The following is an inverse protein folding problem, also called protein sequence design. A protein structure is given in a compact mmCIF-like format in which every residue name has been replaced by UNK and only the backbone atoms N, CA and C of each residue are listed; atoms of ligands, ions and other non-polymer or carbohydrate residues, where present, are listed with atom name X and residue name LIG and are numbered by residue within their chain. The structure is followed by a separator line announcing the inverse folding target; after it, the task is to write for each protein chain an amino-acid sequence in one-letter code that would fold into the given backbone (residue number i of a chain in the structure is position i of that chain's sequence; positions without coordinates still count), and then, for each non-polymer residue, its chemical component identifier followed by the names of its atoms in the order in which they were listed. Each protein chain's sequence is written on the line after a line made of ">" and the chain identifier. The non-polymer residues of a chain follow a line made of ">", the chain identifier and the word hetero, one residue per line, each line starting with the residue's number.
data_IF_061914112514
#
_entry.id   IF_061914112514
#
_cell.length_a   1.000
_cell.length_b   1.000
_cell.length_c   1.000
_cell.angle_alpha   90.00
_cell.angle_beta   90.00
_cell.angle_gamma   90.00
#
_symmetry.space_group_name_H-M   'P 1'
#
loop_
_entity.id
_entity.type
_entity.pdbx_description
1 polymer ?
2 non-polymer ?
3 non-polymer ?
4 non-polymer ?
5 water ?
#
# COMPACT_ATOMS: atom_id res chain seq x y z
N UNK A 2 -18.66 14.48 -10.12
CA UNK A 2 -19.39 14.24 -8.87
C UNK A 2 -19.04 15.26 -7.79
N UNK A 3 -19.74 15.19 -6.67
CA UNK A 3 -19.34 15.96 -5.50
C UNK A 3 -18.23 15.23 -4.74
N UNK A 4 -17.33 16.01 -4.16
CA UNK A 4 -16.19 15.48 -3.43
C UNK A 4 -16.14 16.12 -2.06
N UNK A 5 -16.10 15.29 -1.03
CA UNK A 5 -15.90 15.74 0.34
C UNK A 5 -14.77 14.94 0.96
N UNK A 6 -13.67 15.63 1.30
CA UNK A 6 -12.51 15.02 1.96
C UNK A 6 -12.57 15.31 3.45
N UNK A 7 -12.54 14.27 4.26
CA UNK A 7 -12.40 14.38 5.71
C UNK A 7 -11.04 13.89 6.15
N UNK A 8 -10.30 14.78 6.81
CA UNK A 8 -9.01 14.50 7.41
C UNK A 8 -8.81 15.49 8.56
N UNK A 9 -7.72 15.32 9.29
CA UNK A 9 -7.38 16.26 10.34
C UNK A 9 -7.00 17.63 9.78
N UNK A 10 -6.97 18.63 10.67
CA UNK A 10 -6.61 20.00 10.33
C UNK A 10 -5.11 20.21 10.27
N UNK A 11 -4.42 19.31 9.55
CA UNK A 11 -3.05 19.52 9.09
C UNK A 11 -2.88 18.79 7.78
N UNK A 12 -1.67 18.86 7.21
CA UNK A 12 -1.40 18.27 5.91
C UNK A 12 -1.52 16.75 5.96
N UNK A 13 -0.51 16.08 6.52
CA UNK A 13 -0.51 14.64 6.70
C UNK A 13 -0.89 13.85 5.45
N UNK A 14 -1.65 12.77 5.63
CA UNK A 14 -2.05 11.95 4.49
C UNK A 14 -3.27 12.49 3.77
N UNK A 15 -3.86 13.58 4.24
CA UNK A 15 -4.92 14.23 3.48
C UNK A 15 -4.36 15.12 2.39
N UNK A 16 -3.15 15.60 2.56
CA UNK A 16 -2.61 16.61 1.63
C UNK A 16 -2.41 16.06 0.20
N UNK A 17 -1.94 14.83 0.02
CA UNK A 17 -1.87 14.28 -1.35
C UNK A 17 -3.20 14.27 -2.04
N UNK A 18 -4.27 13.99 -1.31
CA UNK A 18 -5.59 14.04 -1.92
C UNK A 18 -6.00 15.47 -2.22
N UNK A 19 -5.69 16.41 -1.30
CA UNK A 19 -5.97 17.82 -1.57
C UNK A 19 -5.19 18.29 -2.77
N UNK A 20 -3.95 17.84 -2.92
CA UNK A 20 -3.16 18.27 -4.06
C UNK A 20 -3.71 17.68 -5.35
N UNK A 21 -4.13 16.42 -5.31
CA UNK A 21 -4.63 15.79 -6.53
C UNK A 21 -5.97 16.39 -6.94
N UNK A 22 -6.86 16.65 -5.99
CA UNK A 22 -8.14 17.31 -6.31
C UNK A 22 -7.89 18.70 -6.88
N UNK A 23 -6.92 19.41 -6.32
CA UNK A 23 -6.52 20.71 -6.85
C UNK A 23 -5.98 20.58 -8.25
N UNK A 24 -5.08 19.61 -8.46
CA UNK A 24 -4.50 19.44 -9.78
C UNK A 24 -5.58 19.09 -10.78
N UNK A 25 -6.58 18.32 -10.33
CA UNK A 25 -7.70 17.93 -11.15
C UNK A 25 -8.60 19.13 -11.43
N UNK A 26 -8.44 20.21 -10.68
CA UNK A 26 -9.19 21.44 -10.87
C UNK A 26 -10.68 21.23 -10.58
N UNK A 27 -10.99 20.42 -9.57
CA UNK A 27 -12.38 20.18 -9.22
C UNK A 27 -12.66 20.80 -7.86
N UNK A 28 -13.89 21.28 -7.61
CA UNK A 28 -14.24 21.80 -6.30
C UNK A 28 -14.43 20.66 -5.33
N UNK A 29 -14.03 20.91 -4.10
CA UNK A 29 -14.24 19.90 -3.08
C UNK A 29 -14.36 20.58 -1.74
N UNK A 30 -15.09 19.92 -0.86
CA UNK A 30 -15.22 20.36 0.51
C UNK A 30 -14.05 19.79 1.29
N UNK A 31 -13.28 20.66 1.92
CA UNK A 31 -12.09 20.28 2.69
C UNK A 31 -12.53 20.25 4.15
N UNK A 32 -13.04 19.10 4.57
CA UNK A 32 -13.59 18.92 5.92
C UNK A 32 -12.49 18.58 6.89
N UNK A 33 -12.00 19.59 7.61
CA UNK A 33 -10.82 19.44 8.45
C UNK A 33 -11.26 19.26 9.88
N UNK A 34 -10.91 18.11 10.45
CA UNK A 34 -11.39 17.65 11.75
C UNK A 34 -10.41 18.09 12.83
N UNK A 35 -10.95 18.72 13.87
CA UNK A 35 -10.16 19.02 15.05
C UNK A 35 -10.02 17.78 15.92
N UNK A 36 -8.89 17.68 16.59
CA UNK A 36 -8.67 16.49 17.40
C UNK A 36 -9.80 16.29 18.40
N UNK A 37 -10.28 17.38 19.01
CA UNK A 37 -11.38 17.28 19.97
C UNK A 37 -12.57 16.51 19.41
N UNK A 38 -12.90 16.73 18.14
CA UNK A 38 -14.08 16.09 17.57
C UNK A 38 -13.76 14.73 16.92
N UNK A 39 -12.50 14.32 16.88
CA UNK A 39 -12.16 13.06 16.21
C UNK A 39 -12.80 11.83 16.85
N UNK A 40 -12.95 11.73 18.16
CA UNK A 40 -13.64 10.54 18.69
C UNK A 40 -15.08 10.42 18.23
N UNK A 41 -15.78 11.56 18.05
CA UNK A 41 -17.10 11.55 17.45
C UNK A 41 -17.06 11.08 16.00
N UNK A 42 -16.11 11.61 15.22
CA UNK A 42 -16.11 11.33 13.79
C UNK A 42 -15.62 9.93 13.49
N UNK A 43 -14.74 9.39 14.36
CA UNK A 43 -14.01 8.18 14.01
C UNK A 43 -14.93 7.00 13.72
N UNK A 44 -16.02 6.88 14.48
CA UNK A 44 -16.91 5.74 14.30
C UNK A 44 -17.71 5.82 13.01
N UNK A 45 -17.86 7.01 12.43
CA UNK A 45 -18.56 7.20 11.16
C UNK A 45 -17.69 6.82 9.95
N UNK A 46 -16.38 6.57 10.15
CA UNK A 46 -15.54 6.26 8.99
C UNK A 46 -15.56 4.76 8.70
N UNK A 47 -15.20 4.35 7.48
CA UNK A 47 -15.31 2.91 7.15
C UNK A 47 -14.51 2.01 8.07
N UNK A 48 -13.25 2.35 8.34
CA UNK A 48 -12.36 1.45 9.07
C UNK A 48 -11.65 2.18 10.20
N UNK A 49 -12.25 3.25 10.71
CA UNK A 49 -11.75 3.91 11.89
C UNK A 49 -10.65 4.92 11.66
N UNK A 50 -10.35 5.26 10.41
CA UNK A 50 -9.23 6.16 10.12
C UNK A 50 -9.62 7.09 9.00
N UNK A 51 -8.83 8.16 8.91
CA UNK A 51 -8.91 9.14 7.83
C UNK A 51 -7.56 9.15 7.13
N UNK A 52 -7.51 9.62 5.89
CA UNK A 52 -8.53 10.33 5.13
C UNK A 52 -9.65 9.44 4.62
N UNK A 53 -10.81 10.07 4.48
CA UNK A 53 -11.99 9.53 3.79
C UNK A 53 -12.38 10.54 2.71
N UNK A 54 -12.56 10.07 1.48
CA UNK A 54 -13.06 10.92 0.41
C UNK A 54 -14.45 10.41 0.05
N UNK A 55 -15.45 11.27 0.16
CA UNK A 55 -16.81 10.90 -0.23
C UNK A 55 -17.02 11.37 -1.65
N UNK A 56 -17.41 10.45 -2.51
CA UNK A 56 -17.52 10.69 -3.94
C UNK A 56 -18.99 10.50 -4.28
N UNK A 57 -19.70 11.59 -4.51
CA UNK A 57 -21.16 11.54 -4.64
C UNK A 57 -21.74 10.73 -3.49
N UNK A 58 -21.28 11.06 -2.28
CA UNK A 58 -21.79 10.47 -1.08
C UNK A 58 -21.15 9.16 -0.69
N UNK A 59 -20.50 8.45 -1.61
CA UNK A 59 -19.91 7.16 -1.27
C UNK A 59 -18.57 7.35 -0.57
N UNK A 60 -18.42 6.73 0.57
CA UNK A 60 -17.21 6.83 1.36
C UNK A 60 -16.14 5.91 0.79
N UNK A 61 -14.99 6.48 0.44
CA UNK A 61 -13.81 5.73 0.04
C UNK A 61 -12.64 6.12 0.94
N UNK A 62 -11.93 5.13 1.47
CA UNK A 62 -10.74 5.28 2.29
C UNK A 62 -9.48 4.99 1.48
N UNK A 63 -8.35 5.23 2.12
CA UNK A 63 -7.00 4.80 1.71
C UNK A 63 -6.35 5.81 0.79
N UNK A 64 -5.39 6.55 1.36
CA UNK A 64 -4.83 7.70 0.67
C UNK A 64 -4.16 7.27 -0.64
N UNK A 65 -3.44 6.14 -0.66
CA UNK A 65 -2.75 5.76 -1.88
C UNK A 65 -3.74 5.38 -2.97
N UNK A 66 -4.73 4.57 -2.62
CA UNK A 66 -5.77 4.17 -3.55
C UNK A 66 -6.49 5.37 -4.15
N UNK A 67 -6.80 6.36 -3.31
CA UNK A 67 -7.54 7.53 -3.79
C UNK A 67 -6.65 8.38 -4.70
N UNK A 68 -5.40 8.60 -4.29
CA UNK A 68 -4.47 9.38 -5.08
C UNK A 68 -4.26 8.76 -6.47
N UNK A 69 -4.14 7.42 -6.52
CA UNK A 69 -4.01 6.72 -7.81
C UNK A 69 -5.25 6.92 -8.68
N UNK A 70 -6.43 6.81 -8.08
CA UNK A 70 -7.69 7.03 -8.78
C UNK A 70 -7.76 8.43 -9.36
N UNK A 71 -7.51 9.44 -8.53
CA UNK A 71 -7.47 10.81 -9.01
C UNK A 71 -6.35 11.02 -10.00
N UNK A 72 -5.23 10.33 -9.80
CA UNK A 72 -4.14 10.40 -10.77
C UNK A 72 -4.58 9.94 -12.15
N UNK A 73 -5.32 8.85 -12.22
CA UNK A 73 -5.77 8.34 -13.52
C UNK A 73 -6.76 9.31 -14.17
N UNK A 74 -7.71 9.82 -13.39
CA UNK A 74 -8.64 10.85 -13.83
C UNK A 74 -7.92 12.11 -14.32
N UNK A 75 -6.77 12.42 -13.76
CA UNK A 75 -6.04 13.63 -14.12
C UNK A 75 -5.04 13.43 -15.26
N UNK A 76 -4.95 12.24 -15.82
CA UNK A 76 -3.94 12.02 -16.84
C UNK A 76 -2.54 11.97 -16.30
N UNK A 77 -2.37 11.59 -15.05
CA UNK A 77 -1.07 11.58 -14.39
C UNK A 77 -0.70 10.17 -13.94
N UNK A 78 -1.19 9.15 -14.65
CA UNK A 78 -0.76 7.79 -14.41
C UNK A 78 0.10 7.29 -15.59
N UNK A 79 0.20 5.99 -15.76
CA UNK A 79 1.12 5.49 -16.77
C UNK A 79 0.42 5.36 -18.12
N UNK A 80 1.20 5.30 -19.20
CA UNK A 80 0.59 5.03 -20.50
C UNK A 80 0.28 3.56 -20.71
N UNK A 81 0.86 2.67 -19.90
CA UNK A 81 0.56 1.27 -19.98
C UNK A 81 0.75 0.68 -18.59
N UNK A 82 0.56 -0.62 -18.46
CA UNK A 82 0.61 -1.22 -17.14
C UNK A 82 2.02 -1.28 -16.60
N UNK A 83 3.04 -1.41 -17.45
CA UNK A 83 4.41 -1.35 -16.96
C UNK A 83 4.68 0.03 -16.33
N UNK A 84 4.30 1.11 -17.02
CA UNK A 84 4.48 2.45 -16.46
C UNK A 84 3.70 2.62 -15.14
N UNK A 85 2.51 2.02 -15.03
CA UNK A 85 1.76 2.10 -13.76
C UNK A 85 2.45 1.30 -12.65
N UNK A 86 3.10 0.18 -12.98
CA UNK A 86 3.88 -0.56 -12.02
C UNK A 86 5.06 0.24 -11.53
N UNK A 87 5.71 0.98 -12.44
CA UNK A 87 6.84 1.82 -12.05
C UNK A 87 6.43 2.90 -11.03
N UNK A 88 5.27 3.53 -11.24
CA UNK A 88 4.76 4.44 -10.21
C UNK A 88 4.40 3.70 -8.92
N UNK A 89 3.59 2.63 -9.04
CA UNK A 89 3.05 1.93 -7.88
C UNK A 89 4.15 1.35 -7.00
N UNK A 90 5.20 0.81 -7.62
CA UNK A 90 6.26 0.23 -6.79
C UNK A 90 6.96 1.31 -5.98
N UNK A 91 7.26 2.47 -6.58
CA UNK A 91 7.93 3.52 -5.81
C UNK A 91 7.07 4.01 -4.66
N UNK A 92 5.77 4.16 -4.88
CA UNK A 92 4.93 4.65 -3.79
C UNK A 92 4.76 3.61 -2.70
N UNK A 93 4.66 2.31 -3.04
CA UNK A 93 4.56 1.32 -1.96
C UNK A 93 5.85 1.29 -1.17
N UNK A 94 7.00 1.50 -1.83
CA UNK A 94 8.25 1.58 -1.08
C UNK A 94 8.25 2.82 -0.20
N UNK A 95 7.80 3.96 -0.73
CA UNK A 95 7.70 5.15 0.10
C UNK A 95 6.78 4.91 1.27
N UNK A 96 5.72 4.15 1.07
CA UNK A 96 4.85 3.81 2.18
C UNK A 96 5.52 2.88 3.20
N UNK A 97 6.41 2.00 2.76
CA UNK A 97 7.24 1.28 3.75
C UNK A 97 8.09 2.25 4.54
N UNK A 98 8.72 3.20 3.87
CA UNK A 98 9.48 4.20 4.61
C UNK A 98 8.60 4.89 5.62
N UNK A 99 7.40 5.32 5.19
CA UNK A 99 6.46 6.04 6.05
C UNK A 99 6.07 5.25 7.28
N UNK A 100 5.96 3.94 7.13
CA UNK A 100 5.57 3.06 8.23
C UNK A 100 6.47 3.24 9.43
N UNK A 101 7.79 3.40 9.18
CA UNK A 101 8.75 3.70 10.23
C UNK A 101 8.46 5.04 10.89
N UNK A 102 7.98 6.01 10.11
CA UNK A 102 7.59 7.29 10.68
C UNK A 102 6.38 7.13 11.60
N UNK A 103 5.38 6.35 11.17
CA UNK A 103 4.12 6.29 11.89
C UNK A 103 4.31 5.84 13.33
N UNK A 104 5.35 5.05 13.59
CA UNK A 104 5.59 4.53 14.94
C UNK A 104 6.04 5.65 15.86
N UNK A 105 6.94 6.51 15.38
CA UNK A 105 7.28 7.72 16.11
C UNK A 105 6.03 8.52 16.46
N UNK A 106 5.22 8.86 15.44
CA UNK A 106 4.02 9.66 15.69
C UNK A 106 3.17 9.07 16.78
N UNK A 107 3.33 7.78 17.06
CA UNK A 107 2.55 7.06 18.08
C UNK A 107 3.43 6.65 19.26
N UNK A 110 5.87 8.29 25.70
CA UNK A 110 6.97 8.75 26.55
C UNK A 110 7.97 9.56 25.74
N UNK A 111 8.20 10.80 26.15
CA UNK A 111 8.94 11.73 25.34
C UNK A 111 10.44 11.43 25.27
N UNK A 112 10.93 10.42 26.00
CA UNK A 112 12.31 9.97 25.86
C UNK A 112 12.42 8.74 24.98
N UNK A 113 11.39 7.90 24.91
CA UNK A 113 11.37 6.85 23.91
C UNK A 113 11.04 7.41 22.54
N UNK A 114 10.38 8.57 22.48
CA UNK A 114 10.15 9.24 21.20
C UNK A 114 11.46 9.79 20.65
N UNK A 115 12.32 10.29 21.55
CA UNK A 115 13.60 10.86 21.15
C UNK A 115 14.53 9.81 20.55
N UNK A 116 14.34 8.53 20.89
CA UNK A 116 15.16 7.46 20.37
C UNK A 116 14.67 6.96 19.03
N UNK A 117 13.37 6.71 18.91
CA UNK A 117 12.77 6.39 17.61
C UNK A 117 13.15 7.43 16.57
N UNK A 118 13.18 8.70 16.98
CA UNK A 118 13.53 9.78 16.07
C UNK A 118 14.99 9.74 15.65
N UNK A 119 15.87 9.19 16.49
CA UNK A 119 17.27 9.10 16.08
C UNK A 119 17.48 8.01 15.05
N UNK A 120 16.75 6.90 15.15
CA UNK A 120 16.82 5.88 14.11
C UNK A 120 16.27 6.40 12.79
N UNK A 121 15.15 7.13 12.84
CA UNK A 121 14.56 7.71 11.63
C UNK A 121 15.54 8.61 10.92
N UNK A 122 16.06 9.62 11.61
CA UNK A 122 16.92 10.59 10.96
C UNK A 122 18.27 10.01 10.59
N UNK A 123 18.80 9.08 11.38
CA UNK A 123 20.17 8.64 11.18
C UNK A 123 20.28 7.37 10.38
N UNK A 124 19.25 6.53 10.38
CA UNK A 124 19.31 5.26 9.65
C UNK A 124 18.25 5.15 8.56
N UNK A 125 16.97 5.26 8.93
CA UNK A 125 15.88 5.01 8.00
C UNK A 125 15.87 6.03 6.86
N UNK A 126 15.88 7.32 7.20
CA UNK A 126 15.88 8.37 6.17
C UNK A 126 17.03 8.19 5.17
N UNK A 127 18.29 8.03 5.62
CA UNK A 127 19.37 7.90 4.62
C UNK A 127 19.28 6.65 3.78
N UNK A 128 18.85 5.54 4.37
CA UNK A 128 18.67 4.33 3.56
C UNK A 128 17.73 4.60 2.39
N UNK A 129 16.53 5.10 2.68
CA UNK A 129 15.53 5.28 1.64
C UNK A 129 15.83 6.49 0.75
N UNK A 130 16.15 7.64 1.37
CA UNK A 130 16.24 8.87 0.56
C UNK A 130 17.43 8.84 -0.38
N UNK A 131 18.53 8.17 -0.01
CA UNK A 131 19.62 8.03 -0.97
C UNK A 131 19.17 7.29 -2.22
N UNK A 132 18.34 6.27 -2.03
CA UNK A 132 17.85 5.50 -3.17
C UNK A 132 16.82 6.30 -3.98
N UNK A 133 15.93 7.01 -3.29
CA UNK A 133 14.98 7.84 -4.01
C UNK A 133 15.71 8.92 -4.81
N UNK A 134 16.66 9.59 -4.16
CA UNK A 134 17.43 10.66 -4.79
C UNK A 134 18.10 10.15 -6.07
N UNK A 135 18.80 9.03 -5.98
CA UNK A 135 19.47 8.48 -7.16
C UNK A 135 18.47 7.97 -8.19
N UNK A 136 17.34 7.42 -7.77
CA UNK A 136 16.32 7.05 -8.74
C UNK A 136 15.88 8.26 -9.55
N UNK A 137 15.53 9.35 -8.86
CA UNK A 137 15.09 10.55 -9.54
C UNK A 137 16.18 11.06 -10.46
N UNK A 138 17.41 11.12 -9.95
CA UNK A 138 18.55 11.56 -10.76
C UNK A 138 18.63 10.80 -12.09
N UNK A 139 18.67 9.48 -12.02
CA UNK A 139 18.98 8.68 -13.20
C UNK A 139 17.75 8.29 -13.98
N UNK A 140 16.61 8.93 -13.74
CA UNK A 140 15.40 8.54 -14.44
C UNK A 140 14.53 9.76 -14.78
N UNK A 141 15.17 10.82 -15.28
CA UNK A 141 14.42 11.91 -15.87
C UNK A 141 13.93 12.96 -14.91
N UNK A 142 14.34 12.92 -13.65
CA UNK A 142 13.91 13.93 -12.69
C UNK A 142 12.56 13.70 -12.05
N UNK A 143 12.04 12.48 -12.14
CA UNK A 143 10.74 12.14 -11.57
C UNK A 143 10.83 10.76 -10.91
N UNK A 144 9.83 10.46 -10.06
CA UNK A 144 9.82 9.18 -9.39
C UNK A 144 9.67 8.02 -10.36
N UNK A 145 8.95 8.20 -11.48
CA UNK A 145 8.66 7.09 -12.37
C UNK A 145 8.55 7.55 -13.82
N UNK A 146 9.11 6.75 -14.73
CA UNK A 146 8.91 6.82 -16.18
C UNK A 146 9.40 8.12 -16.82
N UNK A 147 10.21 8.90 -16.11
CA UNK A 147 10.70 10.18 -16.62
C UNK A 147 9.65 11.24 -16.83
N UNK A 148 8.50 11.16 -16.16
CA UNK A 148 7.47 12.16 -16.35
C UNK A 148 6.60 12.24 -15.11
N UNK A 149 5.99 13.41 -14.94
CA UNK A 149 5.15 13.71 -13.78
C UNK A 149 4.05 12.67 -13.62
N UNK A 150 3.92 12.14 -12.40
CA UNK A 150 2.81 11.26 -12.04
C UNK A 150 2.19 11.66 -10.72
N UNK A 151 1.06 11.04 -10.44
CA UNK A 151 0.40 11.16 -9.14
C UNK A 151 1.35 10.74 -8.01
N UNK A 152 2.32 9.87 -8.30
CA UNK A 152 3.28 9.48 -7.27
C UNK A 152 4.16 10.63 -6.83
N UNK A 153 4.59 11.46 -7.79
CA UNK A 153 5.35 12.64 -7.42
C UNK A 153 4.56 13.54 -6.51
N UNK A 154 3.28 13.73 -6.82
CA UNK A 154 2.41 14.54 -6.01
C UNK A 154 2.29 13.97 -4.60
N UNK A 155 2.02 12.67 -4.51
CA UNK A 155 1.87 11.99 -3.23
C UNK A 155 3.15 12.11 -2.42
N UNK A 156 4.27 11.82 -3.08
CA UNK A 156 5.59 11.84 -2.45
C UNK A 156 5.93 13.24 -1.91
N UNK A 157 5.85 14.24 -2.77
CA UNK A 157 6.28 15.58 -2.36
C UNK A 157 5.35 16.14 -1.31
N UNK A 158 4.05 15.85 -1.40
CA UNK A 158 3.14 16.43 -0.43
C UNK A 158 3.42 15.89 0.97
N UNK A 159 3.69 14.59 1.08
CA UNK A 159 4.00 14.00 2.38
C UNK A 159 5.38 14.46 2.85
N UNK A 160 6.36 14.54 1.94
CA UNK A 160 7.66 15.06 2.33
C UNK A 160 7.55 16.51 2.81
N UNK A 161 6.71 17.29 2.17
CA UNK A 161 6.56 18.69 2.59
C UNK A 161 6.08 18.75 4.02
N UNK A 162 5.14 17.88 4.36
CA UNK A 162 4.69 17.79 5.74
C UNK A 162 5.81 17.33 6.67
N UNK A 163 6.63 16.38 6.26
CA UNK A 163 7.77 15.99 7.08
C UNK A 163 8.75 17.14 7.30
N UNK A 164 8.92 18.00 6.31
CA UNK A 164 9.77 19.17 6.47
C UNK A 164 9.22 20.14 7.54
N UNK A 165 7.91 20.13 7.80
CA UNK A 165 7.42 21.06 8.81
C UNK A 165 7.87 20.62 10.21
N UNK A 166 8.30 19.37 10.36
CA UNK A 166 8.80 18.85 11.62
C UNK A 166 10.32 18.84 11.66
N UNK A 167 10.94 18.37 10.58
CA UNK A 167 12.38 18.18 10.46
C UNK A 167 12.82 19.04 9.29
N UNK A 168 13.14 20.31 9.57
CA UNK A 168 13.19 21.34 8.54
C UNK A 168 14.20 21.06 7.45
N UNK A 169 15.27 20.33 7.75
CA UNK A 169 16.37 20.15 6.81
C UNK A 169 16.40 18.73 6.26
N UNK A 170 15.29 18.00 6.36
CA UNK A 170 15.36 16.58 6.14
C UNK A 170 15.68 16.23 4.68
N UNK A 171 15.29 17.06 3.70
CA UNK A 171 15.60 16.70 2.31
C UNK A 171 16.75 17.51 1.71
N UNK A 172 17.32 18.46 2.46
CA UNK A 172 18.27 19.41 1.89
C UNK A 172 19.46 18.72 1.23
N UNK A 173 20.00 17.68 1.84
CA UNK A 173 21.12 16.97 1.25
C UNK A 173 20.76 16.09 0.07
N UNK A 174 19.50 15.96 -0.28
CA UNK A 174 19.09 15.09 -1.38
C UNK A 174 18.69 16.00 -2.53
N UNK A 175 19.66 16.37 -3.37
CA UNK A 175 19.42 17.51 -4.24
C UNK A 175 18.36 17.22 -5.30
N UNK A 176 18.29 15.98 -5.79
CA UNK A 176 17.27 15.66 -6.77
C UNK A 176 15.87 15.54 -6.15
N UNK A 177 15.77 15.09 -4.90
CA UNK A 177 14.48 15.18 -4.19
C UNK A 177 14.05 16.63 -4.05
N UNK A 178 14.97 17.48 -3.59
CA UNK A 178 14.65 18.90 -3.44
C UNK A 178 14.20 19.49 -4.77
N UNK A 179 14.90 19.14 -5.86
CA UNK A 179 14.56 19.66 -7.18
C UNK A 179 13.16 19.21 -7.61
N UNK A 180 12.84 17.93 -7.37
CA UNK A 180 11.49 17.43 -7.60
C UNK A 180 10.48 18.19 -6.78
N UNK A 181 10.78 18.42 -5.50
CA UNK A 181 9.90 19.22 -4.68
C UNK A 181 9.64 20.55 -5.36
N UNK A 182 10.71 21.23 -5.79
CA UNK A 182 10.52 22.57 -6.35
C UNK A 182 9.69 22.53 -7.63
N UNK A 183 9.88 21.50 -8.46
CA UNK A 183 9.02 21.34 -9.65
C UNK A 183 7.55 21.20 -9.28
N UNK A 184 7.25 20.33 -8.32
CA UNK A 184 5.87 19.99 -8.04
C UNK A 184 5.13 21.15 -7.40
N UNK A 185 5.76 21.83 -6.44
CA UNK A 185 5.05 22.88 -5.72
C UNK A 185 4.87 24.13 -6.58
N UNK A 186 5.62 24.26 -7.67
CA UNK A 186 5.42 25.35 -8.61
C UNK A 186 4.50 25.00 -9.77
N UNK A 187 3.96 23.82 -9.80
CA UNK A 187 2.89 23.55 -10.72
C UNK A 187 1.71 24.50 -10.42
N UNK A 188 1.18 25.20 -11.42
CA UNK A 188 0.18 26.25 -11.14
C UNK A 188 -0.98 25.82 -10.26
N UNK A 189 -1.64 24.71 -10.58
CA UNK A 189 -2.75 24.26 -9.74
C UNK A 189 -2.31 23.94 -8.32
N UNK A 190 -1.09 23.40 -8.16
CA UNK A 190 -0.60 23.08 -6.83
C UNK A 190 -0.23 24.37 -6.11
N UNK A 191 0.57 25.21 -6.76
CA UNK A 191 0.95 26.51 -6.22
C UNK A 191 -0.28 27.26 -5.70
N UNK A 192 -1.34 27.30 -6.52
CA UNK A 192 -2.55 28.00 -6.11
C UNK A 192 -3.15 27.37 -4.86
N UNK A 193 -3.10 26.05 -4.76
CA UNK A 193 -3.56 25.42 -3.53
C UNK A 193 -2.69 25.82 -2.36
N UNK A 194 -1.37 25.77 -2.55
CA UNK A 194 -0.49 26.04 -1.43
C UNK A 194 -0.72 27.46 -0.92
N UNK A 195 -1.13 28.37 -1.80
CA UNK A 195 -1.38 29.73 -1.36
C UNK A 195 -2.70 29.89 -0.58
N UNK A 196 -3.74 29.14 -0.92
CA UNK A 196 -5.04 29.31 -0.26
C UNK A 196 -5.25 28.38 0.92
N UNK A 197 -4.33 27.46 1.18
CA UNK A 197 -4.56 26.48 2.24
C UNK A 197 -4.27 27.09 3.59
N UNK A 198 -4.80 26.49 4.67
CA UNK A 198 -4.55 27.03 6.02
C UNK A 198 -3.07 27.09 6.34
N UNK A 199 -2.70 28.08 7.16
CA UNK A 199 -1.29 28.34 7.47
C UNK A 199 -0.75 27.39 8.55
N UNK B 2 7.28 -12.58 -21.79
CA UNK B 2 8.29 -12.06 -20.87
C UNK B 2 8.93 -13.14 -20.00
N UNK B 3 10.08 -12.83 -19.39
CA UNK B 3 10.70 -13.69 -18.40
C UNK B 3 10.39 -13.18 -17.01
N UNK B 4 10.14 -14.12 -16.10
CA UNK B 4 9.77 -13.84 -14.74
C UNK B 4 10.62 -14.68 -13.82
N UNK B 5 11.24 -14.03 -12.85
CA UNK B 5 12.00 -14.70 -11.81
C UNK B 5 11.60 -14.07 -10.49
N UNK B 6 10.98 -14.85 -9.60
CA UNK B 6 10.58 -14.40 -8.28
C UNK B 6 11.58 -14.85 -7.23
N UNK B 7 12.05 -13.91 -6.40
CA UNK B 7 12.87 -14.21 -5.24
C UNK B 7 12.08 -13.89 -4.00
N UNK B 8 11.92 -14.90 -3.14
CA UNK B 8 11.31 -14.74 -1.84
C UNK B 8 11.86 -15.87 -0.98
N UNK B 9 11.50 -15.85 0.28
CA UNK B 9 11.87 -16.91 1.20
C UNK B 9 11.16 -18.21 0.85
N UNK B 10 11.61 -19.29 1.49
CA UNK B 10 11.02 -20.62 1.29
C UNK B 10 9.82 -20.81 2.22
N UNK B 11 8.81 -19.98 1.98
CA UNK B 11 7.46 -20.19 2.45
C UNK B 11 6.52 -19.29 1.66
N UNK B 12 5.24 -19.31 2.02
CA UNK B 12 4.22 -18.57 1.29
C UNK B 12 4.39 -17.07 1.48
N UNK B 13 4.00 -16.57 2.65
CA UNK B 13 4.16 -15.16 2.99
C UNK B 13 3.70 -14.27 1.86
N UNK B 14 4.47 -13.21 1.62
CA UNK B 14 4.21 -12.26 0.54
C UNK B 14 4.64 -12.71 -0.83
N UNK B 15 5.42 -13.80 -0.94
CA UNK B 15 5.68 -14.31 -2.26
C UNK B 15 4.46 -14.97 -2.88
N UNK B 16 3.58 -15.56 -2.06
CA UNK B 16 2.53 -16.43 -2.59
C UNK B 16 1.52 -15.69 -3.46
N UNK B 17 1.08 -14.48 -3.13
CA UNK B 17 0.21 -13.78 -4.06
C UNK B 17 0.82 -13.65 -5.44
N UNK B 18 2.13 -13.45 -5.54
CA UNK B 18 2.74 -13.33 -6.86
C UNK B 18 2.80 -14.69 -7.54
N UNK B 19 3.16 -15.74 -6.79
CA UNK B 19 3.14 -17.07 -7.36
C UNK B 19 1.75 -17.46 -7.86
N UNK B 20 0.71 -17.16 -7.06
CA UNK B 20 -0.63 -17.49 -7.51
C UNK B 20 -1.01 -16.70 -8.75
N UNK B 21 -0.66 -15.40 -8.80
CA UNK B 21 -1.00 -14.61 -9.98
C UNK B 21 -0.28 -15.12 -11.22
N UNK B 22 0.98 -15.49 -11.07
CA UNK B 22 1.72 -16.00 -12.22
C UNK B 22 1.15 -17.35 -12.66
N UNK B 23 0.71 -18.16 -11.69
CA UNK B 23 0.05 -19.43 -12.00
C UNK B 23 -1.26 -19.18 -12.71
N UNK B 24 -2.08 -18.27 -12.17
CA UNK B 24 -3.31 -17.93 -12.87
C UNK B 24 -3.03 -17.44 -14.28
N UNK B 25 -1.94 -16.69 -14.46
CA UNK B 25 -1.60 -16.17 -15.79
C UNK B 25 -1.14 -17.29 -16.73
N UNK B 26 -0.75 -18.43 -16.17
CA UNK B 26 -0.29 -19.58 -16.92
C UNK B 26 1.00 -19.26 -17.68
N UNK B 27 1.92 -18.56 -17.04
CA UNK B 27 3.23 -18.27 -17.63
C UNK B 27 4.28 -19.01 -16.83
N UNK B 28 5.35 -19.49 -17.47
CA UNK B 28 6.47 -20.05 -16.72
C UNK B 28 7.17 -18.98 -15.93
N UNK B 29 7.74 -19.39 -14.81
CA UNK B 29 8.50 -18.46 -14.01
C UNK B 29 9.43 -19.24 -13.12
N UNK B 30 10.59 -18.65 -12.86
CA UNK B 30 11.52 -19.19 -11.90
C UNK B 30 11.06 -18.82 -10.50
N UNK B 31 10.90 -19.83 -9.66
CA UNK B 31 10.49 -19.66 -8.26
C UNK B 31 11.73 -19.79 -7.39
N UNK B 32 12.48 -18.69 -7.32
CA UNK B 32 13.75 -18.65 -6.59
C UNK B 32 13.50 -18.47 -5.10
N UNK B 33 13.67 -19.55 -4.32
CA UNK B 33 13.38 -19.57 -2.88
C UNK B 33 14.65 -19.50 -2.04
N UNK B 34 14.57 -18.74 -0.95
CA UNK B 34 15.72 -18.39 -0.12
C UNK B 34 15.54 -18.98 1.24
N UNK B 35 16.60 -19.62 1.74
CA UNK B 35 16.62 -20.08 3.12
C UNK B 35 17.02 -18.97 4.07
N UNK B 36 16.43 -19.01 5.27
CA UNK B 36 16.63 -17.97 6.28
C UNK B 36 18.10 -17.86 6.64
N UNK B 37 18.82 -18.98 6.49
CA UNK B 37 20.26 -19.04 6.74
C UNK B 37 21.03 -18.15 5.75
N UNK B 38 20.57 -18.08 4.51
CA UNK B 38 21.27 -17.35 3.45
C UNK B 38 20.78 -15.91 3.28
N UNK B 39 19.93 -15.40 4.19
CA UNK B 39 19.25 -14.11 3.95
C UNK B 39 20.16 -12.90 4.20
N UNK B 40 20.98 -12.88 5.27
CA UNK B 40 21.91 -11.74 5.40
C UNK B 40 22.78 -11.56 4.15
N UNK B 41 23.08 -12.64 3.44
CA UNK B 41 23.78 -12.55 2.16
C UNK B 41 22.91 -11.91 1.10
N UNK B 42 21.67 -12.39 0.95
CA UNK B 42 20.88 -11.96 -0.19
C UNK B 42 20.31 -10.56 0.05
N UNK B 43 20.12 -10.18 1.32
CA UNK B 43 19.42 -8.94 1.65
C UNK B 43 20.03 -7.74 0.96
N UNK B 44 21.36 -7.62 0.99
CA UNK B 44 22.04 -6.47 0.41
C UNK B 44 21.95 -6.43 -1.10
N UNK B 45 21.41 -7.46 -1.73
CA UNK B 45 21.27 -7.50 -3.19
C UNK B 45 19.90 -7.04 -3.68
N UNK B 46 19.01 -6.79 -2.77
CA UNK B 46 17.65 -6.44 -3.18
C UNK B 46 17.51 -4.92 -3.24
N UNK B 47 16.56 -4.40 -4.04
CA UNK B 47 16.49 -2.94 -4.23
C UNK B 47 16.36 -2.15 -2.96
N UNK B 48 15.59 -2.64 -2.00
CA UNK B 48 15.33 -1.90 -0.78
C UNK B 48 15.47 -2.80 0.45
N UNK B 49 16.20 -3.90 0.33
CA UNK B 49 16.47 -4.75 1.48
C UNK B 49 15.35 -5.68 1.88
N UNK B 50 14.39 -5.95 0.99
CA UNK B 50 13.28 -6.82 1.33
C UNK B 50 12.92 -7.65 0.11
N UNK B 51 12.22 -8.74 0.38
CA UNK B 51 11.59 -9.55 -0.66
C UNK B 51 10.10 -9.52 -0.37
N UNK B 52 9.28 -9.85 -1.37
CA UNK B 52 9.59 -10.33 -2.72
C UNK B 52 10.18 -9.34 -3.69
N UNK B 53 10.93 -9.90 -4.65
CA UNK B 53 11.41 -9.21 -5.85
C UNK B 53 10.99 -10.04 -7.04
N UNK B 54 10.35 -9.41 -8.01
CA UNK B 54 10.04 -10.09 -9.26
C UNK B 54 10.89 -9.43 -10.35
N UNK B 55 11.71 -10.24 -11.00
CA UNK B 55 12.46 -9.79 -12.17
C UNK B 55 11.64 -10.04 -13.42
N UNK B 56 11.29 -8.97 -14.11
CA UNK B 56 10.53 -8.99 -15.35
C UNK B 56 11.44 -8.61 -16.50
N UNK B 57 11.63 -9.53 -17.47
CA UNK B 57 12.54 -9.26 -18.60
C UNK B 57 13.84 -8.64 -18.13
N UNK B 58 14.33 -9.10 -17.00
CA UNK B 58 15.61 -8.67 -16.50
C UNK B 58 15.62 -7.46 -15.59
N UNK B 59 14.48 -6.84 -15.31
CA UNK B 59 14.39 -5.69 -14.42
C UNK B 59 13.74 -6.11 -13.11
N UNK B 60 14.43 -5.84 -12.02
CA UNK B 60 13.97 -6.14 -10.68
C UNK B 60 12.88 -5.16 -10.27
N UNK B 61 11.74 -5.69 -9.85
CA UNK B 61 10.65 -4.88 -9.28
C UNK B 61 10.27 -5.47 -7.94
N UNK B 62 10.06 -4.62 -6.96
CA UNK B 62 9.56 -5.11 -5.69
C UNK B 62 8.15 -4.57 -5.43
N UNK B 63 7.66 -4.85 -4.22
CA UNK B 63 6.34 -4.53 -3.68
C UNK B 63 5.25 -5.49 -4.14
N UNK B 64 4.82 -6.34 -3.21
CA UNK B 64 3.89 -7.44 -3.51
C UNK B 64 2.57 -6.90 -4.06
N UNK B 65 2.07 -5.81 -3.48
CA UNK B 65 0.79 -5.26 -3.94
C UNK B 65 0.92 -4.68 -5.36
N UNK B 66 1.96 -3.87 -5.60
CA UNK B 66 2.14 -3.28 -6.93
C UNK B 66 2.25 -4.35 -7.99
N UNK B 67 3.01 -5.40 -7.67
CA UNK B 67 3.22 -6.49 -8.64
C UNK B 67 1.94 -7.27 -8.85
N UNK B 68 1.21 -7.56 -7.77
CA UNK B 68 -0.06 -8.29 -7.91
C UNK B 68 -1.03 -7.55 -8.82
N UNK B 69 -1.12 -6.21 -8.67
CA UNK B 69 -2.02 -5.40 -9.49
C UNK B 69 -1.59 -5.46 -10.96
N UNK B 70 -0.27 -5.34 -11.19
CA UNK B 70 0.28 -5.42 -12.54
C UNK B 70 -0.09 -6.75 -13.20
N UNK B 71 0.21 -7.87 -12.51
CA UNK B 71 -0.20 -9.18 -13.04
C UNK B 71 -1.72 -9.29 -13.14
N UNK B 72 -2.44 -8.65 -12.22
CA UNK B 72 -3.89 -8.67 -12.33
C UNK B 72 -4.37 -8.02 -13.62
N UNK B 73 -3.76 -6.88 -13.99
CA UNK B 73 -4.07 -6.26 -15.27
C UNK B 73 -3.77 -7.22 -16.40
N UNK B 74 -2.59 -7.85 -16.36
CA UNK B 74 -2.24 -8.80 -17.41
C UNK B 74 -3.21 -9.95 -17.46
N UNK B 75 -3.80 -10.32 -16.32
CA UNK B 75 -4.67 -11.50 -16.22
C UNK B 75 -6.12 -11.19 -16.52
N UNK B 76 -6.46 -9.94 -16.77
CA UNK B 76 -7.86 -9.57 -16.85
C UNK B 76 -8.62 -9.63 -15.54
N UNK B 77 -7.93 -9.49 -14.42
CA UNK B 77 -8.55 -9.50 -13.10
C UNK B 77 -8.45 -8.16 -12.39
N UNK B 78 -8.58 -7.07 -13.15
CA UNK B 78 -8.62 -5.73 -12.57
C UNK B 78 -9.95 -5.07 -12.90
N UNK B 79 -10.05 -3.75 -12.79
CA UNK B 79 -11.33 -3.10 -12.99
C UNK B 79 -11.59 -2.76 -14.47
N UNK B 80 -12.88 -2.63 -14.82
CA UNK B 80 -13.28 -2.15 -16.15
C UNK B 80 -13.14 -0.64 -16.32
N UNK B 81 -13.00 0.11 -15.23
CA UNK B 81 -12.79 1.56 -15.27
C UNK B 81 -12.05 1.97 -14.02
N UNK B 82 -11.80 3.28 -13.85
CA UNK B 82 -11.01 3.72 -12.69
C UNK B 82 -11.75 3.45 -11.39
N UNK B 83 -13.08 3.62 -11.39
CA UNK B 83 -13.84 3.40 -10.16
C UNK B 83 -13.75 1.95 -9.73
N UNK B 84 -13.85 1.03 -10.68
CA UNK B 84 -13.75 -0.38 -10.35
C UNK B 84 -12.36 -0.71 -9.79
N UNK B 85 -11.29 -0.14 -10.37
CA UNK B 85 -9.97 -0.35 -9.78
C UNK B 85 -9.87 0.26 -8.39
N UNK B 86 -10.49 1.42 -8.18
CA UNK B 86 -10.50 2.01 -6.84
C UNK B 86 -11.15 1.05 -5.84
N UNK B 87 -12.22 0.39 -6.23
CA UNK B 87 -12.89 -0.53 -5.33
C UNK B 87 -12.02 -1.72 -4.96
N UNK B 88 -11.15 -2.15 -5.86
CA UNK B 88 -10.20 -3.20 -5.54
C UNK B 88 -9.09 -2.66 -4.64
N UNK B 89 -8.46 -1.55 -5.07
CA UNK B 89 -7.29 -0.97 -4.41
C UNK B 89 -7.59 -0.60 -2.97
N UNK B 90 -8.76 0.04 -2.72
CA UNK B 90 -9.07 0.46 -1.35
C UNK B 90 -9.17 -0.73 -0.41
N UNK B 91 -9.78 -1.83 -0.85
CA UNK B 91 -9.91 -3.01 -0.01
C UNK B 91 -8.54 -3.64 0.29
N UNK B 92 -7.65 -3.68 -0.69
CA UNK B 92 -6.35 -4.30 -0.42
C UNK B 92 -5.50 -3.40 0.47
N UNK B 93 -5.56 -2.08 0.29
CA UNK B 93 -4.81 -1.22 1.18
C UNK B 93 -5.33 -1.36 2.61
N UNK B 94 -6.64 -1.52 2.77
CA UNK B 94 -7.20 -1.74 4.09
C UNK B 94 -6.75 -3.08 4.65
N UNK B 95 -6.76 -4.13 3.84
CA UNK B 95 -6.21 -5.41 4.26
C UNK B 95 -4.75 -5.26 4.68
N UNK B 96 -3.99 -4.44 3.97
CA UNK B 96 -2.59 -4.31 4.34
C UNK B 96 -2.43 -3.53 5.65
N UNK B 97 -3.34 -2.59 5.93
CA UNK B 97 -3.36 -1.96 7.25
C UNK B 97 -3.62 -3.00 8.32
N UNK B 98 -4.58 -3.90 8.08
CA UNK B 98 -4.84 -5.00 9.01
C UNK B 98 -3.58 -5.80 9.23
N UNK B 99 -2.93 -6.22 8.13
CA UNK B 99 -1.86 -7.18 8.36
C UNK B 99 -0.63 -6.54 8.97
N UNK B 100 -0.58 -5.21 9.02
CA UNK B 100 0.44 -4.55 9.81
C UNK B 100 0.39 -4.99 11.26
N UNK B 101 -0.81 -5.25 11.77
CA UNK B 101 -0.97 -5.76 13.13
C UNK B 101 -0.33 -7.13 13.26
N UNK B 102 -0.51 -7.99 12.27
CA UNK B 102 0.15 -9.27 12.32
C UNK B 102 1.65 -9.11 12.34
N UNK B 103 2.18 -8.11 11.63
CA UNK B 103 3.62 -7.93 11.57
C UNK B 103 4.17 -7.49 12.91
N UNK B 104 3.50 -6.54 13.57
CA UNK B 104 3.87 -6.13 14.92
C UNK B 104 3.96 -7.34 15.85
N UNK B 105 2.95 -8.20 15.84
CA UNK B 105 2.96 -9.37 16.68
C UNK B 105 4.09 -10.31 16.29
N UNK B 106 4.37 -10.46 14.99
CA UNK B 106 5.36 -11.43 14.55
C UNK B 106 6.76 -11.02 14.97
N UNK B 107 7.04 -9.72 15.02
CA UNK B 107 8.38 -9.21 15.25
C UNK B 107 8.63 -8.84 16.69
N UNK B 108 7.76 -9.25 17.62
CA UNK B 108 7.92 -8.88 19.02
C UNK B 108 8.81 -9.91 19.71
N UNK B 109 9.83 -9.42 20.40
CA UNK B 109 10.80 -10.28 21.06
C UNK B 109 10.49 -10.55 22.52
N UNK B 110 9.72 -9.68 23.18
CA UNK B 110 9.30 -9.93 24.54
C UNK B 110 8.08 -10.81 24.56
N UNK B 111 8.20 -11.99 25.18
CA UNK B 111 7.17 -13.01 25.03
C UNK B 111 5.84 -12.57 25.63
N UNK B 112 5.87 -11.91 26.78
CA UNK B 112 4.63 -11.53 27.45
C UNK B 112 3.92 -10.41 26.68
N UNK B 113 4.66 -9.41 26.21
CA UNK B 113 4.07 -8.42 25.33
C UNK B 113 3.42 -9.10 24.12
N UNK B 114 4.17 -10.00 23.49
CA UNK B 114 3.69 -10.73 22.32
C UNK B 114 2.38 -11.44 22.59
N UNK B 115 2.27 -12.09 23.74
CA UNK B 115 1.00 -12.69 24.13
C UNK B 115 -0.08 -11.63 24.24
N UNK B 116 0.29 -10.44 24.72
CA UNK B 116 -0.71 -9.40 24.82
C UNK B 116 -1.12 -8.91 23.43
N UNK B 117 -0.17 -8.79 22.51
CA UNK B 117 -0.52 -8.40 21.15
C UNK B 117 -1.44 -9.44 20.52
N UNK B 118 -1.11 -10.72 20.66
CA UNK B 118 -1.94 -11.77 20.09
C UNK B 118 -3.36 -11.73 20.64
N UNK B 119 -3.52 -11.47 21.94
CA UNK B 119 -4.85 -11.35 22.52
C UNK B 119 -5.62 -10.20 21.88
N UNK B 120 -5.01 -9.03 21.83
CA UNK B 120 -5.68 -7.90 21.17
C UNK B 120 -5.98 -8.24 19.71
N UNK B 121 -4.99 -8.82 19.01
CA UNK B 121 -5.17 -9.24 17.63
C UNK B 121 -6.36 -10.18 17.48
N UNK B 122 -6.41 -11.22 18.30
CA UNK B 122 -7.47 -12.21 18.09
C UNK B 122 -8.82 -11.73 18.57
N UNK B 123 -8.91 -10.95 19.64
CA UNK B 123 -10.22 -10.61 20.17
C UNK B 123 -10.70 -9.19 19.85
N UNK B 124 -9.85 -8.30 19.34
CA UNK B 124 -10.32 -7.00 18.87
C UNK B 124 -10.02 -6.73 17.40
N UNK B 125 -8.78 -6.91 16.97
CA UNK B 125 -8.39 -6.50 15.61
C UNK B 125 -9.03 -7.37 14.53
N UNK B 126 -8.88 -8.69 14.64
CA UNK B 126 -9.49 -9.58 13.67
C UNK B 126 -11.01 -9.37 13.58
N UNK B 127 -11.76 -9.39 14.69
CA UNK B 127 -13.20 -9.11 14.53
C UNK B 127 -13.49 -7.75 13.87
N UNK B 128 -12.74 -6.71 14.25
CA UNK B 128 -13.02 -5.40 13.68
C UNK B 128 -12.93 -5.45 12.16
N UNK B 129 -11.78 -5.90 11.65
CA UNK B 129 -11.59 -5.95 10.19
C UNK B 129 -12.42 -7.06 9.56
N UNK B 130 -12.42 -8.25 10.14
CA UNK B 130 -13.01 -9.37 9.41
C UNK B 130 -14.54 -9.29 9.36
N UNK B 131 -15.20 -8.72 10.38
CA UNK B 131 -16.66 -8.55 10.27
C UNK B 131 -16.96 -7.61 9.10
N UNK B 132 -16.18 -6.53 8.95
CA UNK B 132 -16.41 -5.62 7.83
C UNK B 132 -16.11 -6.29 6.50
N UNK B 133 -14.98 -7.01 6.40
CA UNK B 133 -14.66 -7.74 5.18
C UNK B 133 -15.77 -8.73 4.85
N UNK B 134 -16.20 -9.47 5.87
CA UNK B 134 -17.27 -10.45 5.71
C UNK B 134 -18.55 -9.78 5.16
N UNK B 135 -18.97 -8.68 5.77
CA UNK B 135 -20.15 -7.94 5.32
C UNK B 135 -19.93 -7.37 3.92
N UNK B 136 -18.71 -6.91 3.65
CA UNK B 136 -18.44 -6.33 2.34
C UNK B 136 -18.51 -7.38 1.25
N UNK B 137 -17.92 -8.55 1.49
CA UNK B 137 -17.98 -9.62 0.50
C UNK B 137 -19.43 -10.07 0.29
N UNK B 138 -20.18 -10.25 1.38
CA UNK B 138 -21.61 -10.58 1.27
C UNK B 138 -22.35 -9.62 0.36
N UNK B 139 -22.11 -8.32 0.52
CA UNK B 139 -22.85 -7.28 -0.20
C UNK B 139 -22.22 -6.89 -1.54
N UNK B 140 -21.13 -7.51 -1.92
CA UNK B 140 -20.45 -7.25 -3.19
C UNK B 140 -20.37 -8.49 -4.05
N UNK B 141 -21.38 -9.35 -3.99
CA UNK B 141 -21.47 -10.48 -4.87
C UNK B 141 -20.60 -11.66 -4.55
N UNK B 142 -20.07 -11.77 -3.35
CA UNK B 142 -19.20 -12.87 -3.02
C UNK B 142 -17.74 -12.63 -3.38
N UNK B 143 -17.35 -11.38 -3.64
CA UNK B 143 -15.97 -11.02 -3.94
C UNK B 143 -15.59 -9.78 -3.14
N UNK B 144 -14.29 -9.47 -3.14
CA UNK B 144 -13.82 -8.27 -2.47
C UNK B 144 -14.35 -7.02 -3.14
N UNK B 145 -14.56 -7.04 -4.46
CA UNK B 145 -14.88 -5.82 -5.15
C UNK B 145 -15.65 -6.09 -6.44
N UNK B 146 -16.62 -5.21 -6.72
CA UNK B 146 -17.27 -5.11 -8.04
C UNK B 146 -18.05 -6.37 -8.43
N UNK B 147 -18.38 -7.24 -7.48
CA UNK B 147 -19.11 -8.44 -7.82
C UNK B 147 -18.40 -9.36 -8.78
N UNK B 148 -17.07 -9.29 -8.88
CA UNK B 148 -16.36 -10.21 -9.77
C UNK B 148 -14.94 -10.44 -9.26
N UNK B 149 -14.37 -11.56 -9.70
CA UNK B 149 -13.03 -11.98 -9.29
C UNK B 149 -12.00 -10.90 -9.65
N UNK B 150 -11.13 -10.57 -8.71
CA UNK B 150 -10.06 -9.63 -8.96
C UNK B 150 -8.73 -10.16 -8.43
N UNK B 151 -7.63 -9.48 -8.83
CA UNK B 151 -6.33 -9.77 -8.23
C UNK B 151 -6.38 -9.55 -6.73
N UNK B 152 -7.26 -8.66 -6.29
CA UNK B 152 -7.42 -8.45 -4.87
C UNK B 152 -7.87 -9.71 -4.13
N UNK B 153 -8.83 -10.43 -4.70
CA UNK B 153 -9.26 -11.70 -4.09
C UNK B 153 -8.09 -12.67 -3.95
N UNK B 154 -7.25 -12.75 -4.96
CA UNK B 154 -6.14 -13.67 -4.94
C UNK B 154 -5.10 -13.24 -3.93
N UNK B 155 -4.82 -11.95 -3.85
CA UNK B 155 -3.88 -11.45 -2.84
C UNK B 155 -4.41 -11.73 -1.44
N UNK B 156 -5.68 -11.42 -1.21
CA UNK B 156 -6.32 -11.57 0.10
C UNK B 156 -6.28 -13.02 0.58
N UNK B 157 -6.73 -13.94 -0.26
CA UNK B 157 -6.83 -15.37 0.12
C UNK B 157 -5.46 -16.01 0.26
N UNK B 158 -4.51 -15.67 -0.62
CA UNK B 158 -3.20 -16.28 -0.49
C UNK B 158 -2.55 -15.90 0.83
N UNK B 159 -2.74 -14.64 1.28
CA UNK B 159 -2.15 -14.21 2.54
C UNK B 159 -2.96 -14.73 3.72
N UNK B 160 -4.30 -14.78 3.63
CA UNK B 160 -5.08 -15.36 4.72
C UNK B 160 -4.73 -16.83 4.95
N UNK B 161 -4.45 -17.56 3.88
CA UNK B 161 -4.02 -18.95 4.01
C UNK B 161 -2.80 -19.05 4.90
N UNK B 162 -1.86 -18.13 4.73
CA UNK B 162 -0.72 -18.10 5.62
C UNK B 162 -1.16 -17.95 7.07
N UNK B 163 -2.14 -17.10 7.33
CA UNK B 163 -2.61 -16.95 8.71
C UNK B 163 -3.20 -18.25 9.24
N UNK B 164 -3.91 -18.98 8.39
CA UNK B 164 -4.48 -20.24 8.81
C UNK B 164 -3.40 -21.22 9.28
N UNK B 165 -2.15 -21.04 8.88
CA UNK B 165 -1.11 -21.94 9.39
C UNK B 165 -0.76 -21.65 10.84
N UNK B 166 -1.09 -20.47 11.35
CA UNK B 166 -0.91 -20.11 12.76
C UNK B 166 -2.20 -20.26 13.56
N UNK B 167 -3.29 -19.65 13.09
CA UNK B 167 -4.58 -19.71 13.75
C UNK B 167 -5.51 -20.45 12.80
N UNK B 168 -5.63 -21.76 13.00
CA UNK B 168 -6.15 -22.64 11.95
C UNK B 168 -7.62 -22.37 11.66
N UNK B 169 -8.40 -22.06 12.69
CA UNK B 169 -9.85 -21.94 12.56
C UNK B 169 -10.28 -20.52 12.24
N UNK B 170 -9.32 -19.61 12.12
CA UNK B 170 -9.58 -18.18 12.29
C UNK B 170 -10.62 -17.68 11.29
N UNK B 171 -10.56 -18.11 10.02
CA UNK B 171 -11.52 -17.56 9.05
C UNK B 171 -12.83 -18.33 9.02
N UNK B 172 -12.94 -19.45 9.74
CA UNK B 172 -14.10 -20.33 9.61
C UNK B 172 -15.40 -19.62 9.94
N UNK B 173 -15.44 -18.85 11.03
CA UNK B 173 -16.72 -18.28 11.43
C UNK B 173 -17.17 -17.16 10.51
N UNK B 174 -16.30 -16.66 9.63
CA UNK B 174 -16.66 -15.60 8.70
C UNK B 174 -17.07 -16.29 7.40
N UNK B 175 -18.38 -16.54 7.29
CA UNK B 175 -18.96 -17.34 6.22
C UNK B 175 -18.56 -16.83 4.84
N UNK B 176 -18.58 -15.50 4.65
CA UNK B 176 -18.33 -15.01 3.30
C UNK B 176 -16.85 -14.94 2.97
N UNK B 177 -15.98 -14.71 3.95
CA UNK B 177 -14.54 -14.86 3.74
C UNK B 177 -14.21 -16.30 3.37
N UNK B 178 -14.74 -17.26 4.14
CA UNK B 178 -14.42 -18.66 3.89
C UNK B 178 -14.94 -19.12 2.52
N UNK B 179 -16.12 -18.63 2.13
CA UNK B 179 -16.67 -18.91 0.79
C UNK B 179 -15.79 -18.35 -0.34
N UNK B 180 -15.27 -17.12 -0.17
CA UNK B 180 -14.31 -16.62 -1.16
C UNK B 180 -13.03 -17.45 -1.17
N UNK B 181 -12.58 -17.85 0.03
CA UNK B 181 -11.39 -18.67 0.13
C UNK B 181 -11.54 -19.94 -0.69
N UNK B 182 -12.67 -20.64 -0.52
CA UNK B 182 -12.85 -21.92 -1.20
C UNK B 182 -12.92 -21.72 -2.70
N UNK B 183 -13.52 -20.62 -3.13
CA UNK B 183 -13.63 -20.31 -4.55
C UNK B 183 -12.26 -20.04 -5.18
N UNK B 184 -11.39 -19.32 -4.49
CA UNK B 184 -10.12 -18.95 -5.10
C UNK B 184 -9.21 -20.15 -5.17
N UNK B 185 -9.12 -20.92 -4.08
CA UNK B 185 -8.17 -22.02 -4.09
C UNK B 185 -8.58 -23.14 -5.03
N UNK B 186 -9.79 -23.06 -5.61
CA UNK B 186 -10.25 -24.04 -6.59
C UNK B 186 -10.23 -23.52 -8.01
N UNK B 187 -9.82 -22.28 -8.22
CA UNK B 187 -9.46 -21.86 -9.57
C UNK B 187 -8.42 -22.85 -10.10
N UNK B 188 -8.61 -23.39 -11.31
CA UNK B 188 -7.80 -24.56 -11.71
C UNK B 188 -6.31 -24.33 -11.60
N UNK B 189 -5.84 -23.20 -12.11
CA UNK B 189 -4.39 -22.98 -12.08
C UNK B 189 -3.92 -22.71 -10.69
N UNK B 190 -4.72 -22.07 -9.85
CA UNK B 190 -4.29 -21.89 -8.48
C UNK B 190 -4.29 -23.23 -7.75
N UNK B 191 -5.36 -24.01 -7.96
CA UNK B 191 -5.43 -25.37 -7.42
C UNK B 191 -4.21 -26.19 -7.79
N UNK B 192 -3.88 -26.22 -9.08
CA UNK B 192 -2.68 -26.89 -9.53
C UNK B 192 -1.45 -26.41 -8.76
N UNK B 193 -1.27 -25.09 -8.66
CA UNK B 193 -0.10 -24.58 -7.96
C UNK B 193 -0.07 -25.08 -6.54
N UNK B 194 -1.21 -25.06 -5.87
CA UNK B 194 -1.27 -25.52 -4.49
C UNK B 194 -0.87 -26.99 -4.41
N UNK B 195 -1.28 -27.78 -5.40
CA UNK B 195 -0.98 -29.21 -5.37
C UNK B 195 0.51 -29.45 -5.61
N UNK B 196 1.11 -28.73 -6.57
CA UNK B 196 2.50 -28.99 -6.91
C UNK B 196 3.48 -28.17 -6.11
N UNK B 197 3.03 -27.11 -5.43
CA UNK B 197 3.96 -26.21 -4.79
C UNK B 197 4.75 -26.96 -3.71
N UNK B 198 5.97 -26.51 -3.42
CA UNK B 198 6.68 -27.05 -2.24
C UNK B 198 5.79 -26.97 -1.00
N UNK B 199 5.78 -28.04 -0.22
CA UNK B 199 4.95 -28.10 0.98
C UNK B 199 5.82 -28.20 2.22
N UNK B 200 6.48 -27.11 2.66
CA UNK B 200 7.19 -27.14 3.95
C UNK B 200 6.32 -27.60 5.11
X LIG C 1 -3.34 3.27 5.02
X LIG C 1 -4.15 4.40 5.46
X LIG C 1 -4.13 5.52 4.43
X LIG C 1 -5.09 6.33 4.27
X LIG C 1 -3.06 5.63 3.76
X LIG C 1 -3.48 4.99 6.74
X LIG C 1 -4.50 5.95 7.35
X LIG C 1 -3.99 6.40 8.74
X LIG C 1 -3.03 5.93 9.25
X LIG C 1 -4.76 7.48 9.33
X LIG C 1 -4.44 8.07 10.61
X LIG C 1 -5.69 8.11 11.49
X LIG C 1 -6.78 8.15 11.03
X LIG C 1 -4.10 9.53 10.35
X LIG C 1 -2.77 9.80 9.17
X LIG C 1 -5.47 8.16 12.92
X LIG C 1 -6.57 8.29 13.85
X LIG C 1 -6.93 6.94 14.45
X LIG C 1 -7.78 6.95 15.36
X LIG C 1 -6.36 5.90 14.04
X LIG D 1 0.45 11.74 9.95
X LIG D 1 -0.32 10.64 10.35
X LIG D 1 0.62 11.71 8.44
X LIG D 1 1.96 11.52 7.98
X LIG D 1 2.72 10.56 8.65
X LIG D 1 3.37 9.59 7.68
X LIG D 1 3.06 8.26 8.08
X LIG E 1 5.68 -3.66 1.39
X LIG E 1 6.54 -4.79 1.05
X LIG E 1 5.76 -5.74 0.13
X LIG E 1 4.49 -5.80 0.21
X LIG E 1 6.36 -6.49 -0.71
X LIG E 1 6.87 -5.58 2.36
X LIG E 1 7.96 -6.59 2.00
X LIG E 1 8.44 -7.29 3.32
X LIG E 1 8.04 -6.95 4.38
X LIG E 1 9.41 -8.39 3.19
X LIG E 1 9.85 -9.06 4.40
X LIG E 1 11.37 -9.08 4.42
X LIG E 1 11.98 -8.96 3.41
X LIG E 1 9.36 -10.49 4.33
X LIG E 1 7.58 -10.54 4.20
X LIG E 1 12.05 -9.31 5.69
X LIG E 1 13.50 -9.38 5.72
X LIG E 1 14.08 -8.07 6.25
X LIG E 1 13.34 -7.11 6.52
X LIG E 1 15.31 -8.01 6.40
X LIG F 1 -8.59 -1.74 14.69
X LIG F 1 -7.31 -2.06 15.25
X LIG F 1 -9.30 -0.71 15.58
X LIG F 1 -8.74 0.58 15.33
X LIG G 1 -21.93 -11.25 7.63
X LIG G 1 -22.10 -9.82 7.71
X LIG G 1 -23.29 -11.92 7.62
X LIG G 1 -23.20 -13.35 7.62
X LIG H 1 -17.65 -12.51 14.32
X LIG H 1 -16.61 -12.54 15.35
X LIG H 1 -18.39 -13.85 14.12
X LIG H 1 -19.42 -13.73 13.11
#
# INVERSE_FOLDING_TARGET
>A
MPTYKLTYFNFAGLGEPIRWMLSYLDVPFEDNRIEREQWPTIKSTTPYGQVPVLEVDGKQVCQSTAIARYLGKKAGLAGSNEWEDLMIDTMIDTFNDFRSSISKWFRESDEATKKKLEETLLNETVPFYFNKFNDHIKNNGGYLANGKLSWGDIYFISILEFMTTIWSDIIDKYEHIKALNDKVVNLPKIKAWIEKRPVPKK
>B
MPTYKLTYFNFAGLGEPIRWMLSYLDVPFEDNRIEREQWPTIKSTTPYGQVPVLEVDGKQVCQSTAIARYLGKKAGLAGSNEWEDLMIDTMIDTFNDFRSSISKWFRESDEATKKKLEETLLNETVPFYFNKFNDHIKNNGGYLANGKLSWGDIYFISILEFMTTIWSDIIDKYEHIKALNDKVVNLPKIKAWIEKRPVPKK
>C hetero
1 GSH N1 CA1 C1 O11 O12 CB1 CG1 CD1 OE1 N2 CA2 C2 O2 CB2 SG2 N3 CA3 C3 O31 O32
>D hetero
1 PEG C1 O1 C2 O2 C3 C4 O4
>E hetero
1 GSH N1 CA1 C1 O11 O12 CB1 CG1 CD1 OE1 N2 CA2 C2 O2 CB2 SG2 N3 CA3 C3 O31 O32
>F hetero
1 EDO C1 O1 C2 O2
>G hetero
1 EDO C1 O1 C2 O2
>H hetero
1 EDO C1 O1 C2 O2
#
